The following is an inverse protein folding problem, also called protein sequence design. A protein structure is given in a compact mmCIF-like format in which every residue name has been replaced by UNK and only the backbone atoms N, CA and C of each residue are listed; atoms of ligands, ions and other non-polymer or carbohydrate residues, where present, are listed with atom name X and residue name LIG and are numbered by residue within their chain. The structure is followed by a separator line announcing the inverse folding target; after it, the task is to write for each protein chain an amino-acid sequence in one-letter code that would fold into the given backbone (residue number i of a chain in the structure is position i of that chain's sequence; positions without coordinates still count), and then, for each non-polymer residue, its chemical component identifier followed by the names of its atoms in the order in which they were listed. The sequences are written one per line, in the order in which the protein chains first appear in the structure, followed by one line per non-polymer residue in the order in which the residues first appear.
data_IF_381723868016
#
_entry.id   IF_381723868016
#
_cell.length_a   1.000
_cell.length_b   1.000
_cell.length_c   1.000
_cell.angle_alpha   90.00
_cell.angle_beta   90.00
_cell.angle_gamma   90.00
#
_symmetry.space_group_name_H-M   'P 1'
#
loop_
_entity.id
_entity.type
_entity.pdbx_description
1 polymer ?
#
# COMPACT_ATOMS: atom_id res chain seq x y z
N UNK A 1 -20.69 38.54 8.62
CA UNK A 1 -21.28 37.68 7.38
C UNK A 1 -20.54 38.34 5.92
N UNK A 2 -20.46 39.55 5.87
CA UNK A 2 -19.47 39.79 4.43
C UNK A 2 -18.12 39.54 4.50
N UNK A 3 -17.65 39.75 5.52
CA UNK A 3 -15.86 38.49 4.70
C UNK A 3 -16.51 37.25 4.89
N UNK A 4 -17.01 36.83 5.17
CA UNK A 4 -17.14 35.19 5.06
C UNK A 4 -17.20 35.04 3.58
N UNK A 5 -18.69 35.22 3.31
CA UNK A 5 -19.07 35.69 1.58
C UNK A 5 -17.96 36.25 0.73
N UNK A 6 -17.10 37.14 0.80
CA UNK A 6 -15.67 37.33 0.17
C UNK A 6 -14.91 36.53 0.33
N UNK A 7 -14.46 36.06 1.18
CA UNK A 7 -13.68 34.52 1.04
C UNK A 7 -13.86 33.38 0.35
N UNK A 8 -15.52 33.09 0.12
CA UNK A 8 -16.19 32.28 -0.86
C UNK A 8 -15.92 32.78 -2.06
N UNK A 9 -16.43 33.65 -2.31
CA UNK A 9 -15.95 34.68 -3.66
C UNK A 9 -14.53 34.63 -4.42
N UNK A 10 -13.99 35.11 -3.39
CA UNK A 10 -12.63 35.01 -3.60
C UNK A 10 -11.86 33.29 -4.08
N UNK A 11 -12.18 32.64 -3.33
CA UNK A 11 -11.88 31.27 -4.63
C UNK A 11 -12.73 31.21 -5.54
N UNK A 12 -12.15 31.77 -6.08
CA UNK A 12 -12.53 31.64 -7.78
C UNK A 12 -12.31 30.47 -8.44
N UNK A 13 -13.12 29.94 -8.39
CA UNK A 13 -13.07 28.03 -8.74
C UNK A 13 -12.39 28.18 -10.02
N UNK A 14 -13.26 28.74 -10.65
CA UNK A 14 -12.85 29.11 -12.20
C UNK A 14 -11.60 29.19 -12.97
N UNK A 15 -10.51 30.03 -12.02
CA UNK A 15 -9.28 30.35 -11.87
C UNK A 15 -8.55 29.43 -11.86
N UNK A 16 -8.72 28.39 -10.93
CA UNK A 16 -8.08 27.14 -10.12
C UNK A 16 -8.14 26.38 -11.49
N UNK A 17 -9.22 25.97 -12.33
CA UNK A 17 -9.52 25.19 -13.57
C UNK A 17 -8.74 25.87 -14.52
N UNK A 18 -9.20 26.83 -14.79
CA UNK A 18 -7.94 27.44 -15.54
C UNK A 18 -6.56 27.77 -15.72
N UNK A 19 -5.77 27.50 -14.35
CA UNK A 19 -4.68 27.71 -13.97
C UNK A 19 -4.22 26.60 -14.76
N UNK A 20 -2.67 27.18 -14.95
CA UNK A 20 -1.74 25.95 -15.64
C UNK A 20 -1.54 24.97 -14.89
N UNK A 21 -0.91 25.56 -14.08
CA UNK A 21 -0.88 24.18 -12.78
C UNK A 21 -2.07 23.28 -12.71
N UNK A 22 -3.44 22.95 -12.46
CA UNK A 22 -4.43 22.51 -12.85
C UNK A 22 -4.77 22.04 -13.93
N UNK A 23 -4.21 22.33 -14.85
CA UNK A 23 -4.28 21.77 -16.78
C UNK A 23 -3.01 20.73 -16.53
N UNK A 24 -1.99 21.08 -15.68
CA UNK A 24 -0.97 20.41 -16.46
C UNK A 24 -1.09 19.02 -15.42
N UNK A 25 -1.37 19.12 -14.00
CA UNK A 25 -1.54 18.48 -12.94
C UNK A 25 -3.15 17.43 -13.59
N UNK A 26 -3.76 17.69 -14.98
CA UNK A 26 -4.97 17.26 -14.79
C UNK A 26 -4.57 15.96 -16.06
N UNK A 27 -3.71 17.12 -17.06
CA UNK A 27 -3.02 16.23 -18.03
C UNK A 27 -2.12 15.00 -17.34
N UNK A 28 -1.41 14.84 -16.59
CA UNK A 28 -0.45 13.81 -16.00
C UNK A 28 -1.61 13.17 -15.59
N UNK A 29 -2.50 13.35 -14.38
CA UNK A 29 -3.40 12.55 -13.67
C UNK A 29 -4.09 12.11 -14.65
N UNK A 30 -4.88 11.97 -15.46
CA UNK A 30 -5.73 11.92 -16.56
C UNK A 30 -4.92 10.64 -17.18
N UNK A 31 -3.87 11.17 -17.91
CA UNK A 31 -2.87 10.06 -18.32
C UNK A 31 -2.42 9.06 -17.72
N UNK A 32 -1.95 9.12 -15.99
CA UNK A 32 -1.45 8.08 -15.03
C UNK A 32 -2.90 7.52 -14.87
N UNK A 33 -4.37 7.78 -14.91
CA UNK A 33 -5.39 7.27 -14.32
C UNK A 33 -6.01 6.62 -15.71
N UNK A 34 -5.62 6.85 -17.03
CA UNK A 34 -5.80 6.14 -17.89
C UNK A 34 -5.02 4.47 -18.23
N UNK A 35 -3.53 5.39 -17.95
CA UNK A 35 -2.37 3.79 -18.04
C UNK A 35 -3.10 2.96 -17.14
N UNK A 36 -3.08 3.18 -15.50
CA UNK A 36 -3.67 2.55 -14.43
C UNK A 36 -4.89 1.74 -14.83
N UNK A 37 -5.78 2.45 -15.81
CA UNK A 37 -7.09 1.71 -15.98
C UNK A 37 -7.01 0.65 -16.62
N UNK A 38 -5.99 1.00 -18.41
CA UNK A 38 -5.68 0.00 -18.98
C UNK A 38 -4.76 -1.29 -18.41
N UNK A 39 -3.77 -1.23 -17.48
CA UNK A 39 -3.30 -2.28 -17.26
C UNK A 39 -3.40 -2.90 -15.84
N UNK A 40 -4.46 -2.38 -15.29
CA UNK A 40 -5.08 -3.21 -13.84
C UNK A 40 -6.80 -3.19 -14.10
N UNK A 41 -7.23 -2.94 -14.93
CA UNK A 41 -8.46 -2.93 -15.19
C UNK A 41 -9.22 -1.74 -14.21
N UNK A 42 -10.48 -1.08 -15.54
CA UNK A 42 -11.15 0.11 -14.45
C UNK A 42 -11.91 -0.27 -12.95
N UNK A 43 -12.53 -1.23 -13.64
CA UNK A 43 -13.35 -1.62 -12.23
C UNK A 43 -12.57 -2.17 -11.10
N UNK A 44 -11.28 -2.56 -11.28
CA UNK A 44 -10.19 -3.26 -10.04
C UNK A 44 -9.47 -2.07 -9.64
N UNK A 45 -9.65 -0.75 -9.75
CA UNK A 45 -8.46 0.78 -8.98
C UNK A 45 -8.44 0.75 -7.49
N UNK A 46 -10.03 0.20 -7.46
CA UNK A 46 -10.11 0.36 -5.87
C UNK A 46 -9.83 -0.90 -5.12
N UNK A 47 -9.34 -1.81 -5.92
CA UNK A 47 -8.33 -2.97 -4.98
C UNK A 47 -6.93 -2.82 -5.12
N UNK A 48 -6.13 -2.03 -6.09
CA UNK A 48 -5.08 -1.35 -5.96
C UNK A 48 -4.92 -0.63 -4.70
N UNK A 49 -5.87 0.28 -4.57
CA UNK A 49 -5.91 1.54 -3.72
C UNK A 49 -5.86 0.57 -2.18
N UNK A 50 -6.79 -0.25 -2.22
CA UNK A 50 -6.48 -1.60 -0.18
C UNK A 50 -5.43 -1.87 -0.32
N UNK A 51 -4.81 -2.46 -1.54
CA UNK A 51 -3.44 -3.48 -1.64
C UNK A 51 -2.01 -2.16 -1.29
N UNK A 52 -2.56 -1.41 -2.07
CA UNK A 52 -1.59 0.19 -1.30
C UNK A 52 -1.84 0.94 -0.34
N UNK A 53 -2.68 0.53 0.31
CA UNK A 53 -2.93 0.84 2.29
C UNK A 53 -2.07 0.17 2.67
N UNK A 54 -2.24 -1.28 2.68
CA UNK A 54 -1.46 -2.18 3.31
C UNK A 54 -0.17 -2.00 3.18
N UNK A 55 0.27 -2.16 1.72
CA UNK A 55 1.61 -2.04 1.69
C UNK A 55 2.39 -0.70 2.43
N UNK A 56 1.64 0.07 2.55
CA UNK A 56 2.29 1.53 3.26
C UNK A 56 1.68 0.80 4.75
N UNK A 57 0.90 0.25 5.13
CA UNK A 57 1.24 0.22 6.54
C UNK A 57 1.92 -1.03 7.25
N UNK A 58 2.08 -1.79 6.59
CA UNK A 58 3.08 -2.96 6.81
C UNK A 58 4.91 -2.45 6.72
N UNK A 59 4.75 -1.05 5.56
CA UNK A 59 6.14 -0.35 5.44
C UNK A 59 6.03 0.32 6.60
N UNK A 60 5.36 1.29 7.26
CA UNK A 60 5.60 2.37 8.29
C UNK A 60 5.89 1.31 9.60
N UNK A 61 5.23 0.40 9.65
CA UNK A 61 5.35 -0.68 11.11
C UNK A 61 6.26 -1.46 10.95
N UNK A 62 6.86 -2.12 10.26
CA UNK A 62 8.03 -2.52 10.05
C UNK A 62 9.28 -2.07 9.91
N UNK A 63 9.19 -0.70 9.34
CA UNK A 63 10.36 0.37 9.36
C UNK A 63 10.36 0.43 10.79
N UNK A 64 9.56 0.53 11.37
CA UNK A 64 9.03 1.21 13.12
C UNK A 64 9.79 -0.20 13.78
N UNK A 65 9.04 -1.37 13.85
CA UNK A 65 9.72 -2.35 14.67
C UNK A 65 11.44 -3.08 14.11
N UNK A 66 11.84 -2.85 12.95
CA UNK A 66 13.28 -3.04 12.78
C UNK A 66 14.00 -1.94 13.47
N UNK A 67 14.13 -0.68 13.45
CA UNK A 67 14.62 0.52 14.16
C UNK A 67 14.70 -0.20 15.80
N UNK A 68 12.97 -0.59 16.64
CA UNK A 68 12.94 -0.55 17.41
C UNK A 68 14.45 -1.91 18.41
N UNK A 69 14.27 -3.04 17.38
CA UNK A 69 14.81 -3.85 17.00
C UNK A 69 16.48 -3.92 17.42
N UNK A 70 16.69 -2.41 16.38
CA UNK A 70 18.79 -2.61 15.83
C UNK A 70 18.95 -3.03 14.56
N UNK A 71 18.12 -3.54 13.70
CA UNK A 71 18.16 -4.13 12.58
C UNK A 71 18.11 -3.72 11.48
N UNK A 72 17.77 -2.44 11.81
CA UNK A 72 17.82 -1.58 10.41
C UNK A 72 18.92 -1.21 9.36
N UNK A 73 18.95 -1.41 8.31
CA UNK A 73 19.72 -1.33 7.44
C UNK A 73 19.57 -0.12 6.16
N UNK A 74 20.67 0.55 5.62
CA UNK A 74 20.10 0.87 4.28
C UNK A 74 19.92 0.47 3.03
N UNK A 75 20.68 -0.63 2.91
CA UNK A 75 20.50 -1.78 1.65
C UNK A 75 18.69 -2.56 1.98
N UNK A 76 18.26 -2.39 3.52
CA UNK A 76 16.79 -2.67 3.88
C UNK A 76 15.38 -1.65 2.87
N UNK A 77 16.48 -0.35 2.88
CA UNK A 77 15.46 0.56 2.30
C UNK A 77 15.74 0.61 0.92
N UNK A 78 16.24 -0.10 0.17
CA UNK A 78 16.76 -0.15 -1.48
C UNK A 78 15.89 -1.37 -1.64
N UNK A 79 16.33 -2.16 -1.33
CA UNK A 79 15.40 -3.75 -1.80
C UNK A 79 14.00 -3.63 -1.13
N UNK A 80 13.70 -2.94 -0.66
CA UNK A 80 11.83 -2.05 0.07
C UNK A 80 11.23 -1.70 -1.45
N UNK A 81 12.25 -0.94 -2.00
CA UNK A 81 11.70 -0.43 -3.07
C UNK A 81 11.56 -1.64 -4.40
N UNK A 82 12.50 -2.13 -4.85
CA UNK A 82 12.25 -3.31 -5.52
C UNK A 82 11.13 -4.31 -5.54
N UNK A 83 11.20 -4.69 -4.46
CA UNK A 83 10.31 -5.64 -3.88
C UNK A 83 8.66 -5.03 -3.75
N UNK A 84 8.50 -3.36 -3.53
CA UNK A 84 7.44 -3.16 -3.78
C UNK A 84 6.81 -2.63 -5.06
N UNK A 85 7.54 -2.49 -5.93
CA UNK A 85 7.57 -2.17 -7.46
C UNK A 85 7.09 -3.69 -8.00
N UNK A 86 7.71 -5.05 -7.86
CA UNK A 86 7.49 -6.30 -8.45
C UNK A 86 5.99 -6.85 -7.61
N UNK A 87 5.34 -6.45 -6.33
CA UNK A 87 4.68 -6.61 -5.62
C UNK A 87 2.73 -5.99 -6.49
N UNK A 88 3.09 -4.66 -7.23
CA UNK A 88 2.26 -3.90 -8.01
C UNK A 88 2.74 -4.86 -9.85
N UNK A 89 3.27 -5.05 -9.84
CA UNK A 89 3.31 -5.61 -11.18
C UNK A 89 2.96 -7.01 -11.47
N UNK A 90 2.80 -7.79 -10.06
CA UNK A 90 1.98 -9.21 -10.29
C UNK A 90 0.25 -9.30 -10.56
N UNK A 91 -0.37 -8.48 -9.99
CA UNK A 91 -1.99 -7.69 -10.56
C UNK A 91 -1.91 -7.42 -11.79
N UNK A 92 -1.12 -6.77 -12.24
CA UNK A 92 -1.01 -6.31 -13.74
C UNK A 92 -0.52 -7.48 -14.82
N UNK A 93 0.42 -7.91 -14.64
CA UNK A 93 0.26 -9.34 -15.21
C UNK A 93 -0.92 -10.72 -15.04
N UNK A 94 -1.55 -10.50 -13.86
CA UNK A 94 -2.83 -11.44 -13.58
C UNK A 94 -3.97 -10.75 -14.32
N UNK A 95 -3.99 -9.45 -14.52
CA UNK A 95 -4.90 -8.42 -14.85
C UNK A 95 -5.03 -9.01 -16.59
N UNK A 96 -3.56 -9.04 -17.18
CA UNK A 96 -3.31 -9.19 -18.63
C UNK A 96 -3.39 -10.85 -19.10
N UNK A 97 -3.37 -11.62 -18.23
CA UNK A 97 -4.17 -13.19 -18.21
C UNK A 97 -6.20 -13.45 -18.34
N UNK A 98 -6.60 -12.05 -17.16
CA UNK A 98 -7.59 -12.51 -17.46
C UNK A 98 -8.76 -12.12 -18.78
N UNK A 99 -6.87 -10.91 -19.60
CA UNK A 99 -7.91 -10.58 -20.40
C UNK A 99 -7.92 -11.21 -21.79
N UNK A 100 -6.51 -12.22 -21.65
CA UNK A 100 -6.11 -13.20 -22.98
C UNK A 100 -7.06 -14.40 -22.66
N UNK A 101 -7.42 -14.39 -21.57
CA UNK A 101 -8.40 -15.83 -21.88
C UNK A 101 -9.94 -15.26 -21.39
N UNK A 102 -10.14 -13.81 -21.81
CA UNK A 102 -11.66 -13.63 -21.44
C UNK A 102 -12.28 -13.82 -20.14
N UNK A 103 -11.62 -13.85 -19.19
CA UNK A 103 -12.37 -13.92 -17.72
C UNK A 103 -12.64 -12.68 -16.88
N UNK A 104 -13.48 -12.95 -16.51
CA UNK A 104 -14.23 -11.57 -15.39
C UNK A 104 -13.04 -11.28 -14.37
N UNK A 105 -12.32 -10.86 -14.26
CA UNK A 105 -10.45 -10.91 -13.60
C UNK A 105 -10.75 -11.73 -12.74
N UNK A 106 -10.37 -13.00 -12.90
CA UNK A 106 -10.55 -14.31 -12.14
C UNK A 106 -8.61 -14.21 -11.46
N UNK A 107 -8.13 -13.97 -12.16
CA UNK A 107 -6.48 -14.00 -11.84
C UNK A 107 -6.22 -12.62 -11.15
N UNK A 108 -6.79 -11.95 -11.82
CA UNK A 108 -6.58 -10.31 -10.77
C UNK A 108 -7.24 -10.54 -9.25
N UNK A 109 -8.13 -11.19 -9.07
CA UNK A 109 -8.96 -11.17 -7.80
C UNK A 109 -8.35 -12.23 -6.89
N UNK A 110 -7.49 -13.21 -7.06
CA UNK A 110 -7.04 -13.96 -6.89
C UNK A 110 -5.26 -13.69 -6.12
N UNK A 111 -4.47 -12.93 -7.27
CA UNK A 111 -3.25 -12.44 -6.72
C UNK A 111 -3.36 -11.57 -5.95
N UNK A 112 -4.55 -9.93 -6.28
CA UNK A 112 -4.46 -9.26 -5.44
C UNK A 112 -5.05 -9.32 -4.37
N UNK A 113 -5.90 -10.41 -4.10
CA UNK A 113 -6.47 -10.84 -3.00
C UNK A 113 -5.28 -11.62 -2.28
N UNK A 114 -4.33 -12.64 -2.80
CA UNK A 114 -3.45 -12.80 -2.03
C UNK A 114 -2.55 -12.22 -1.22
N UNK A 115 -2.21 -11.36 -1.78
CA UNK A 115 -1.24 -10.52 -1.57
C UNK A 115 -1.34 -9.57 -0.75
N UNK A 116 -2.81 -8.85 -0.88
CA UNK A 116 -3.54 -7.95 0.52
C UNK A 116 -3.42 -8.83 1.52
N UNK A 117 -3.87 -10.00 1.55
CA UNK A 117 -3.99 -11.00 2.44
C UNK A 117 -2.65 -11.42 3.43
N UNK A 118 -1.68 -11.81 2.63
CA UNK A 118 -0.53 -11.90 2.69
C UNK A 118 0.50 -10.50 3.71
N UNK A 119 -0.16 -9.26 3.16
CA UNK A 119 0.79 -8.07 3.38
C UNK A 119 0.18 -7.67 4.86
N UNK A 120 -1.20 -8.01 5.10
CA UNK A 120 -2.64 -7.76 6.53
C UNK A 120 -1.98 -8.36 7.37
N UNK A 121 -1.53 -9.89 6.99
CA UNK A 121 -0.85 -10.68 8.02
C UNK A 121 0.09 -9.76 8.72
N UNK A 122 1.33 -9.65 7.63
CA UNK A 122 2.99 -9.26 7.89
C UNK A 122 2.24 -7.88 8.48
N UNK A 123 1.59 -6.91 8.34
CA UNK A 123 1.69 -5.94 9.20
C UNK A 123 0.91 -6.30 10.58
N UNK A 124 0.26 -7.09 10.73
CA UNK A 124 -0.34 -7.33 12.17
C UNK A 124 0.64 -8.04 13.13
N UNK A 125 1.48 -9.03 12.37
CA UNK A 125 2.83 -9.09 12.91
C UNK A 125 3.67 -8.15 13.43
N UNK A 126 3.80 -7.11 12.75
CA UNK A 126 4.92 -5.79 12.90
C UNK A 126 4.31 -5.38 14.32
N UNK A 127 2.88 -4.83 13.92
CA UNK A 127 2.14 -4.34 15.23
C UNK A 127 2.68 -4.43 16.48
N UNK A 128 2.36 -5.74 16.74
CA UNK A 128 3.27 -6.55 18.29
C UNK A 128 4.28 -6.61 17.78
N UNK A 129 5.25 -6.22 17.36
CA UNK A 129 6.76 -6.30 17.30
C UNK A 129 6.93 -4.76 17.74
N UNK A 130 5.98 -3.66 17.64
CA UNK A 130 5.94 -2.52 17.70
C UNK A 130 5.62 -2.29 19.08
N UNK A 131 4.95 -3.13 19.83
CA UNK A 131 3.67 -3.11 20.87
C UNK A 131 2.71 -2.55 20.92
N UNK A 132 2.10 -2.81 19.72
CA UNK A 132 0.87 -2.02 19.12
C UNK A 132 -0.54 -3.36 19.50
N UNK A 133 -0.16 -4.48 20.02
CA UNK A 133 -0.87 -5.68 19.89
C UNK A 133 -2.45 -5.27 21.08
N UNK A 134 -2.28 -4.28 21.76
CA UNK A 134 -3.53 -3.85 22.39
C UNK A 134 -4.66 -3.20 22.12
N UNK A 135 -4.23 -2.69 20.70
CA UNK A 135 -4.99 -1.87 19.85
C UNK A 135 -5.85 -3.03 18.68
N UNK A 136 -5.37 -4.23 18.73
CA UNK A 136 -5.41 -5.07 17.35
C UNK A 136 -6.53 -6.40 17.95
N UNK A 137 -7.94 -6.49 17.38
CA UNK A 137 -8.57 -7.66 18.10
C UNK A 137 -8.12 -8.82 18.25
N UNK A 138 -7.95 -9.96 19.21
CA UNK A 138 -7.41 -11.13 19.97
C UNK A 138 -7.25 -11.92 18.54
N UNK A 139 -8.46 -12.44 18.13
CA UNK A 139 -8.77 -13.14 17.16
C UNK A 139 -7.76 -13.33 15.78
N UNK A 140 -7.88 -11.90 15.55
CA UNK A 140 -6.61 -11.58 14.66
C UNK A 140 -5.34 -11.56 14.80
N UNK A 141 -4.83 -11.34 16.35
CA UNK A 141 -3.30 -11.70 16.70
C UNK A 141 -3.15 -13.33 16.71
N UNK A 142 -3.97 -13.94 17.32
CA UNK A 142 -3.79 -15.45 17.11
C UNK A 142 -4.07 -16.35 15.22
N UNK A 143 -4.95 -15.87 14.66
CA UNK A 143 -4.82 -15.93 12.98
C UNK A 143 -3.35 -15.88 12.43
N UNK A 144 -2.49 -14.72 12.84
CA UNK A 144 -1.31 -14.52 12.60
C UNK A 144 0.47 -15.01 14.00
N UNK A 145 -0.37 -15.50 14.73
CA UNK A 145 0.66 -16.52 15.89
C UNK A 145 2.25 -16.85 15.52
N UNK A 146 1.56 -17.72 14.33
CA UNK A 146 3.25 -18.64 13.84
C UNK A 146 3.88 -17.21 12.90
N UNK A 147 3.03 -16.05 12.30
CA UNK A 147 3.88 -15.43 11.99
C UNK A 147 4.40 -14.35 13.13
N UNK A 148 4.30 -13.74 13.91
CA UNK A 148 4.21 -12.93 15.32
C UNK A 148 5.84 -13.75 15.72
N UNK A 149 5.55 -14.87 15.87
CA UNK A 149 6.82 -15.68 16.21
C UNK A 149 8.27 -16.17 15.71
N UNK A 150 7.60 -16.15 14.32
CA UNK A 150 8.58 -15.84 13.58
C UNK A 150 9.61 -15.09 13.31
N UNK A 151 8.87 -13.63 12.92
CA UNK A 151 9.44 -12.39 13.11
C UNK A 151 9.93 -12.05 14.22
N UNK A 152 9.58 -12.65 15.95
CA UNK A 152 10.61 -12.33 17.13
C UNK A 152 12.30 -13.19 16.67
N UNK A 153 11.99 -14.27 16.49
CA UNK A 153 13.05 -14.99 16.32
C UNK A 153 13.65 -15.04 15.37
N UNK A 154 13.51 -14.29 14.33
CA UNK A 154 14.51 -13.81 12.91
C UNK A 154 15.07 -12.31 14.01
N UNK A 155 14.29 -11.61 14.66
CA UNK A 155 15.26 -10.21 15.16
C UNK A 155 16.05 -10.39 16.12
N UNK A 156 15.93 -11.58 17.23
CA UNK A 156 16.89 -11.90 18.47
C UNK A 156 17.73 -12.73 17.64
N UNK A 157 17.60 -13.82 16.73
CA UNK A 157 19.26 -14.31 15.56
C UNK A 157 20.00 -13.00 15.47
N UNK A 158 19.27 -12.56 14.72
CA UNK A 158 20.23 -11.30 14.34
C UNK A 158 20.87 -9.93 15.42
N UNK A 159 20.10 -9.45 16.66
CA UNK A 159 20.81 -9.27 17.54
C UNK A 159 21.72 -10.01 18.11
N UNK A 160 21.54 -10.98 18.50
CA UNK A 160 22.79 -12.03 19.03
C UNK A 160 23.80 -12.53 17.90
N UNK A 161 23.86 -12.17 16.59
CA UNK A 161 25.17 -11.62 15.59
C UNK A 161 25.76 -10.70 15.66
N UNK A 162 25.18 -9.32 16.03
CA UNK A 162 26.14 -8.38 16.05
C UNK A 162 26.97 -8.14 17.97
#
# INVERSE_FOLDING_TARGET
MERVHDIFRSLNIIDVFNSTTFKLGSLVGGGLGTFLSIVYGKSNLIWICILMMVVTLDWITGSKASKLDGSYSSAYGVEGIARTVVLFLLPCLAHMFDIAFKLPDFFFFMVTGGLTYHIFNSFTANCVRVGWDKWIPTWLLESVASEIEAKIKRSDTRKRRK
#
